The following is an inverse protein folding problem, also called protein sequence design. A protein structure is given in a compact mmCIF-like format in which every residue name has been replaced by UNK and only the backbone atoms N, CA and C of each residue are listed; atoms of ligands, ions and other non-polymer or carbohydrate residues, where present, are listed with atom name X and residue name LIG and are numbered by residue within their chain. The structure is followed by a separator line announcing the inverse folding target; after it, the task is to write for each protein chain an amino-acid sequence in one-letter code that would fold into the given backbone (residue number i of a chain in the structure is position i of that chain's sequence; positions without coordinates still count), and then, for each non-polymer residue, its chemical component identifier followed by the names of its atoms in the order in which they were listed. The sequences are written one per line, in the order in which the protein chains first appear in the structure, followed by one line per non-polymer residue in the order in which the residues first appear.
data_IF_836930382254
#
_entry.id   IF_836930382254
#
_cell.length_a   1.000
_cell.length_b   1.000
_cell.length_c   1.000
_cell.angle_alpha   90.00
_cell.angle_beta   90.00
_cell.angle_gamma   90.00
#
_symmetry.space_group_name_H-M   'P 1'
#
loop_
_entity.id
_entity.type
_entity.pdbx_description
1 polymer ?
#
# COMPACT_ATOMS: atom_id res chain seq x y z
N UNK A 1 19.95 0.38 27.22
CA UNK A 1 20.80 0.64 26.01
C UNK A 1 20.53 0.73 24.30
N UNK A 2 19.73 1.93 24.02
CA UNK A 2 19.81 2.13 22.43
C UNK A 2 20.39 0.67 21.46
N UNK A 3 19.79 -0.21 20.80
CA UNK A 3 21.24 -0.87 19.87
C UNK A 3 21.99 0.64 18.80
N UNK A 4 22.93 0.31 18.89
CA UNK A 4 23.89 1.09 17.93
C UNK A 4 22.95 1.38 16.22
N UNK A 5 22.98 2.72 16.14
CA UNK A 5 22.27 2.80 14.71
C UNK A 5 23.12 1.62 13.63
N UNK A 6 22.22 0.97 12.85
CA UNK A 6 22.79 -0.14 11.53
C UNK A 6 23.77 0.91 11.25
N UNK A 7 24.83 -0.41 10.65
CA UNK A 7 26.01 0.18 9.81
C UNK A 7 25.65 0.53 8.85
N UNK A 8 26.45 1.73 8.08
CA UNK A 8 26.06 1.84 6.53
C UNK A 8 25.79 0.98 5.83
N UNK A 9 26.16 -0.26 5.34
CA UNK A 9 25.64 -0.91 4.65
C UNK A 9 24.36 -1.64 5.07
N UNK A 10 24.08 -2.11 6.05
CA UNK A 10 22.86 -2.23 6.47
C UNK A 10 21.43 -1.04 5.96
N UNK A 11 22.09 -0.02 6.42
CA UNK A 11 21.23 0.96 5.91
C UNK A 11 21.03 1.01 4.71
N UNK A 12 22.18 1.11 3.82
CA UNK A 12 21.90 1.28 1.95
C UNK A 12 20.95 -0.43 1.42
N UNK A 13 21.09 -1.14 2.33
CA UNK A 13 20.18 -2.19 2.25
C UNK A 13 18.78 -2.35 2.19
N UNK A 14 18.51 -1.49 3.69
CA UNK A 14 17.42 -1.58 4.38
C UNK A 14 16.46 -0.49 3.05
N UNK A 15 17.18 0.96 3.06
CA UNK A 15 16.51 2.28 2.33
C UNK A 15 16.35 1.25 0.70
N UNK A 16 17.58 0.60 0.32
CA UNK A 16 16.94 -0.34 -1.16
C UNK A 16 15.79 -1.10 -1.33
N UNK A 17 15.87 -1.53 -0.26
CA UNK A 17 14.69 -3.35 -0.35
C UNK A 17 13.62 -2.48 0.01
N UNK A 18 13.51 -1.21 1.25
CA UNK A 18 12.24 -0.12 1.30
C UNK A 18 11.80 0.60 -0.54
N UNK A 19 12.75 0.81 -0.86
CA UNK A 19 12.26 1.26 -2.78
C UNK A 19 11.91 0.35 -3.38
N UNK A 20 12.33 -0.72 -3.50
CA UNK A 20 12.32 -1.54 -4.35
C UNK A 20 10.64 -2.24 -3.87
N UNK A 21 10.55 -2.94 -2.54
CA UNK A 21 9.33 -3.32 -2.42
C UNK A 21 7.98 -2.29 -2.54
N UNK A 22 8.15 -0.67 -2.13
CA UNK A 22 7.49 0.10 -2.59
C UNK A 22 6.92 0.01 -4.31
N UNK A 23 8.26 0.49 -4.99
CA UNK A 23 7.96 0.15 -6.67
C UNK A 23 7.54 -0.60 -7.11
N UNK A 24 7.60 -2.13 -6.67
CA UNK A 24 6.98 -3.17 -7.21
C UNK A 24 5.37 -3.48 -6.13
N UNK A 25 5.27 -3.25 -5.72
CA UNK A 25 3.76 -2.95 -4.87
C UNK A 25 2.68 -1.66 -6.06
N UNK A 26 3.62 -1.11 -5.75
CA UNK A 26 2.98 0.32 -6.59
C UNK A 26 2.63 -0.25 -8.29
N UNK A 27 3.09 -1.17 -8.89
CA UNK A 27 3.17 -1.89 -9.87
C UNK A 27 1.87 -2.43 -10.24
N UNK A 28 0.86 -2.68 -8.75
CA UNK A 28 -0.43 -3.22 -9.10
C UNK A 28 -1.58 -2.19 -9.47
N UNK A 29 -2.36 -2.59 -10.48
CA UNK A 29 -3.01 -1.95 -11.48
C UNK A 29 -4.02 -0.89 -10.27
N UNK A 30 -4.08 -1.40 -9.01
CA UNK A 30 -4.80 -0.63 -8.06
C UNK A 30 -4.51 0.68 -7.48
N UNK A 31 -3.25 0.71 -7.83
CA UNK A 31 -2.57 1.80 -7.42
C UNK A 31 -2.27 3.17 -8.43
N UNK A 32 -2.17 2.99 -9.50
CA UNK A 32 -2.07 3.53 -11.21
C UNK A 32 -3.15 3.69 -12.48
N UNK A 33 -4.04 2.46 -12.11
CA UNK A 33 -5.12 2.30 -13.44
C UNK A 33 -6.05 3.74 -13.12
N UNK A 34 -6.76 3.38 -12.07
CA UNK A 34 -7.33 4.65 -11.68
C UNK A 34 -6.96 6.02 -12.49
N UNK A 35 -5.70 6.05 -12.34
CA UNK A 35 -5.24 7.66 -12.59
C UNK A 35 -5.60 8.01 -14.42
N UNK A 36 -4.97 6.65 -14.88
CA UNK A 36 -4.74 6.34 -16.27
C UNK A 36 -6.85 6.69 -16.69
N UNK A 37 -7.43 6.18 -16.25
CA UNK A 37 -8.56 5.45 -17.06
C UNK A 37 -9.28 6.93 -16.64
N UNK A 38 -9.52 7.65 -15.18
CA UNK A 38 -10.09 9.15 -15.10
C UNK A 38 -9.34 10.10 -15.87
N UNK A 39 -7.86 9.94 -16.14
CA UNK A 39 -7.38 10.96 -16.43
C UNK A 39 -8.04 10.56 -18.18
N UNK A 40 -7.93 9.42 -19.03
CA UNK A 40 -8.53 9.63 -20.65
C UNK A 40 -10.11 10.08 -20.44
N UNK A 41 -10.71 9.44 -19.46
CA UNK A 41 -11.94 9.85 -19.30
C UNK A 41 -12.15 11.51 -19.24
N UNK A 42 -11.55 12.16 -18.73
CA UNK A 42 -11.61 13.30 -17.65
C UNK A 42 -10.72 14.34 -19.66
N UNK A 43 -10.45 13.67 -20.27
CA UNK A 43 -9.21 14.39 -21.30
C UNK A 43 -8.23 15.16 -20.65
N UNK A 44 -7.78 14.99 -19.56
CA UNK A 44 -6.90 15.48 -18.90
C UNK A 44 -5.03 15.47 -19.83
N UNK A 45 -4.67 16.59 -19.63
CA UNK A 45 -3.23 16.78 -19.88
C UNK A 45 -2.31 16.02 -19.02
N UNK A 46 -1.01 15.60 -19.63
CA UNK A 46 -0.41 14.72 -18.69
C UNK A 46 0.46 15.08 -17.46
N UNK A 47 0.25 16.45 -17.23
CA UNK A 47 0.42 17.61 -16.21
C UNK A 47 -0.52 17.03 -14.84
N UNK A 48 -1.64 17.50 -15.50
CA UNK A 48 -2.99 17.12 -14.28
C UNK A 48 -3.03 15.53 -13.91
N UNK A 49 -2.56 14.84 -14.50
CA UNK A 49 -2.18 13.10 -14.40
C UNK A 49 -1.10 12.66 -13.41
N UNK A 50 -0.19 13.24 -13.72
CA UNK A 50 0.89 13.32 -12.57
C UNK A 50 1.08 13.93 -11.20
N UNK A 51 0.52 15.25 -12.05
CA UNK A 51 0.09 16.03 -10.47
C UNK A 51 -0.91 15.20 -9.39
N UNK A 52 -2.10 14.49 -10.05
CA UNK A 52 -2.95 13.79 -9.49
C UNK A 52 -2.67 12.51 -8.32
N UNK A 53 -1.69 11.79 -9.17
CA UNK A 53 -0.82 10.45 -9.00
C UNK A 53 0.58 11.27 -7.96
N UNK A 54 1.16 12.09 -7.71
CA UNK A 54 2.13 12.95 -6.82
C UNK A 54 0.96 12.84 -5.85
N UNK A 55 0.23 13.37 -6.09
CA UNK A 55 -0.59 13.93 -4.88
C UNK A 55 -0.92 12.96 -4.00
N UNK A 56 -1.67 12.20 -4.50
CA UNK A 56 -2.28 10.66 -3.60
C UNK A 56 -1.40 9.74 -3.75
N UNK A 57 -0.21 9.56 -3.96
CA UNK A 57 1.24 9.22 -3.85
C UNK A 57 1.73 9.41 -2.38
N UNK A 58 2.13 10.24 -2.18
CA UNK A 58 2.34 11.08 -1.09
C UNK A 58 1.23 11.12 -0.14
N UNK A 59 0.27 11.45 -0.39
CA UNK A 59 -1.13 11.52 0.78
C UNK A 59 -1.17 10.03 1.10
N UNK A 60 -0.98 9.06 0.36
CA UNK A 60 -1.40 7.64 0.72
C UNK A 60 -0.22 7.30 1.78
N UNK A 61 1.22 7.21 1.68
CA UNK A 61 2.60 7.45 2.17
C UNK A 61 2.62 8.11 3.24
N UNK A 62 2.13 9.33 3.65
CA UNK A 62 2.18 9.81 4.80
C UNK A 62 1.09 9.56 5.92
N UNK A 63 -0.25 8.69 5.13
CA UNK A 63 -1.17 8.21 5.99
C UNK A 63 -0.82 7.00 6.82
N UNK A 64 0.39 6.03 5.42
CA UNK A 64 0.76 5.13 6.13
C UNK A 64 1.61 5.14 7.13
N UNK A 65 2.56 6.06 6.89
CA UNK A 65 3.45 5.85 7.91
C UNK A 65 3.23 7.04 9.07
N UNK A 66 2.17 7.51 9.25
CA UNK A 66 1.25 7.83 10.44
C UNK A 66 0.51 6.83 11.71
N UNK A 67 -0.21 5.98 10.75
CA UNK A 67 -0.47 4.82 11.18
C UNK A 67 0.25 4.35 11.68
N UNK A 68 1.64 3.81 10.97
CA UNK A 68 2.51 3.04 11.45
C UNK A 68 3.81 3.28 12.15
N UNK A 69 3.79 4.68 12.42
CA UNK A 69 4.42 5.43 13.81
C UNK A 69 3.72 5.21 14.76
N UNK A 70 2.17 5.19 15.12
CA UNK A 70 1.57 5.28 16.04
C UNK A 70 1.21 3.47 16.41
N UNK A 71 1.49 2.86 15.52
CA UNK A 71 1.44 1.50 16.21
C UNK A 71 2.68 1.01 16.50
N UNK A 72 3.78 1.57 16.10
CA UNK A 72 5.40 1.54 16.74
C UNK A 72 5.42 2.09 18.12
N UNK A 73 4.66 3.10 17.90
CA UNK A 73 4.52 3.53 19.37
C UNK A 73 4.24 3.14 20.58
N UNK A 74 2.50 2.60 20.10
CA UNK A 74 2.00 1.52 21.21
C UNK A 74 2.95 0.19 20.91
N UNK A 75 3.56 -0.42 20.42
CA UNK A 75 4.10 -1.58 20.77
C UNK A 75 5.19 -1.24 21.77
N UNK A 76 5.89 -0.45 21.56
CA UNK A 76 6.74 0.03 22.52
C UNK A 76 6.68 0.56 23.87
N UNK A 77 5.30 1.15 24.16
CA UNK A 77 4.72 1.40 25.34
C UNK A 77 3.70 0.48 25.69
N UNK A 78 3.82 -0.55 24.82
CA UNK A 78 2.81 -1.76 25.36
C UNK A 78 3.37 -2.88 25.77
N UNK A 79 4.72 -3.38 25.10
CA UNK A 79 6.20 -4.07 25.69
C UNK A 79 6.61 -4.11 27.09
N UNK A 80 6.24 -3.26 27.46
CA UNK A 80 6.40 -3.33 28.72
C UNK A 80 5.98 -3.51 29.84
N UNK A 81 4.42 -3.83 29.46
CA UNK A 81 3.32 -4.36 30.40
C UNK A 81 3.01 -5.89 30.43
N UNK A 82 3.21 -6.25 28.97
CA UNK A 82 2.38 -7.32 28.57
C UNK A 82 3.73 -8.18 27.74
N UNK A 83 4.29 -7.79 28.42
CA UNK A 83 5.82 -8.82 27.70
C UNK A 83 5.41 -10.64 28.01
N UNK A 84 5.47 -10.91 26.54
CA UNK A 84 4.77 -12.33 26.30
C UNK A 84 3.77 -12.80 25.59
N UNK A 85 2.38 -12.06 25.53
CA UNK A 85 1.12 -11.84 25.14
C UNK A 85 1.36 -11.16 23.75
N UNK A 86 1.80 -10.03 23.62
CA UNK A 86 2.11 -9.61 22.52
C UNK A 86 1.61 -10.17 20.64
N UNK A 87 2.94 -11.58 20.78
CA UNK A 87 3.27 -12.22 19.62
C UNK A 87 1.92 -12.94 19.57
N UNK A 88 1.11 -13.65 20.48
CA UNK A 88 -0.18 -14.31 20.33
C UNK A 88 -1.07 -13.63 19.67
N UNK A 89 -1.61 -12.40 20.58
CA UNK A 89 -2.03 -11.42 19.77
C UNK A 89 -2.12 -11.25 18.75
N UNK A 90 -0.84 -11.00 18.10
CA UNK A 90 -0.28 -10.61 16.34
C UNK A 90 -0.86 -12.36 15.63
N UNK A 91 -0.37 -12.95 16.23
CA UNK A 91 -0.84 -13.95 15.53
C UNK A 91 -2.66 -14.12 15.21
N UNK A 92 -2.98 -13.86 16.66
CA UNK A 92 -4.72 -14.14 16.84
C UNK A 92 -4.82 -13.65 15.24
N UNK A 93 -4.71 -11.63 15.40
CA UNK A 93 -5.16 -10.56 14.84
C UNK A 93 -4.91 -11.29 13.47
N UNK A 94 -3.75 -11.72 13.27
CA UNK A 94 -3.41 -12.28 11.57
C UNK A 94 -4.21 -13.20 10.90
N UNK A 95 -4.53 -14.23 12.10
CA UNK A 95 -5.55 -15.33 11.49
C UNK A 95 -6.85 -14.61 11.36
N UNK A 96 -7.48 -13.55 12.13
CA UNK A 96 -8.88 -13.14 12.41
C UNK A 96 -8.58 -12.34 10.86
N UNK A 97 -7.80 -11.84 10.33
CA UNK A 97 -7.80 -10.32 9.17
C UNK A 97 -7.26 -11.24 7.95
N UNK A 98 -6.62 -12.47 8.08
CA UNK A 98 -6.79 -13.79 7.18
C UNK A 98 -7.59 -14.35 6.67
N UNK A 99 -8.26 -14.67 7.98
CA UNK A 99 -9.65 -15.84 7.92
C UNK A 99 -10.73 -14.61 7.24
N UNK A 100 -11.08 -13.60 7.57
CA UNK A 100 -11.44 -12.34 7.20
C UNK A 100 -11.40 -12.25 5.56
N UNK A 101 -10.70 -11.60 5.21
CA UNK A 101 -10.42 -11.58 3.96
C UNK A 101 -10.40 -13.16 3.10
N UNK A 102 -10.41 -14.29 3.86
CA UNK A 102 -10.08 -15.12 2.61
C UNK A 102 -11.79 -15.23 2.79
N UNK A 103 -12.71 -15.50 3.54
CA UNK A 103 -13.76 -15.84 3.87
C UNK A 103 -14.80 -14.69 3.00
N UNK A 104 -14.49 -13.55 3.00
CA UNK A 104 -14.77 -12.34 2.39
C UNK A 104 -14.70 -12.59 0.56
N UNK A 105 -13.26 -12.88 0.13
CA UNK A 105 -12.80 -13.27 -1.24
C UNK A 105 -14.44 -14.66 -1.70
N UNK A 106 -13.76 -15.37 -1.15
CA UNK A 106 -14.83 -16.71 -1.11
C UNK A 106 -16.12 -16.59 -1.08
N UNK A 107 -16.92 -15.41 -0.28
CA UNK A 107 -18.25 -15.54 -0.81
C UNK A 107 -18.82 -14.22 -1.36
N UNK A 108 -17.82 -13.07 -1.59
CA UNK A 108 -18.16 -12.38 -2.59
C UNK A 108 -17.15 -12.59 -3.85
N UNK A 109 -17.35 -12.82 -4.66
CA UNK A 109 -17.05 -12.83 -6.36
C UNK A 109 -17.59 -11.80 -6.66
N UNK A 110 -15.92 -12.01 -7.50
CA UNK A 110 -16.27 -10.03 -8.34
C UNK A 110 -17.39 -9.84 -8.77
N UNK A 111 -18.12 -8.47 -8.49
CA UNK A 111 -19.08 -8.14 -8.94
C UNK A 111 -18.61 -7.22 -10.23
N UNK A 112 -18.80 -7.61 -11.70
CA UNK A 112 -19.09 -6.93 -12.30
C UNK A 112 -20.04 -5.95 -12.07
N UNK A 113 -20.03 -5.22 -11.83
CA UNK A 113 -20.49 -3.51 -12.22
C UNK A 113 -20.70 -3.58 -13.42
N UNK A 114 -21.96 -3.84 -14.64
CA UNK A 114 -22.55 -3.17 -15.64
C UNK A 114 -22.40 -1.61 -15.14
N UNK A 115 -22.06 -0.99 -15.40
CA UNK A 115 -21.75 0.62 -15.92
C UNK A 115 -23.53 0.82 -16.67
N UNK A 116 -24.20 1.84 -16.16
CA UNK A 116 -25.17 2.20 -16.76
C UNK A 116 -24.50 2.55 -18.35
N UNK A 117 -25.47 2.57 -19.73
CA UNK A 117 -25.26 2.82 -21.04
C UNK A 117 -24.10 4.16 -21.00
N UNK A 118 -23.06 3.87 -21.50
CA UNK A 118 -22.00 5.20 -21.36
C UNK A 118 -22.79 6.69 -22.40
N UNK A 119 -23.59 6.97 -21.54
CA UNK A 119 -23.66 8.76 -22.44
C UNK A 119 -22.62 9.32 -22.55
N UNK A 120 -22.50 9.59 -23.94
CA UNK A 120 -21.84 10.31 -24.63
C UNK A 120 -21.34 11.80 -24.25
N UNK A 121 -21.58 12.41 -23.35
CA UNK A 121 -21.78 13.65 -22.62
C UNK A 121 -20.26 14.23 -22.24
N UNK A 122 -19.90 15.59 -22.20
CA UNK A 122 -18.75 15.84 -21.60
C UNK A 122 -18.34 14.95 -19.92
N UNK A 123 -17.25 15.22 -19.17
CA UNK A 123 -17.18 15.10 -17.84
C UNK A 123 -18.12 14.52 -16.97
N UNK A 124 -18.86 14.35 -17.00
CA UNK A 124 -20.00 13.55 -15.71
C UNK A 124 -20.05 14.21 -14.36
N UNK A 125 -18.58 14.49 -14.37
CA UNK A 125 -18.23 15.11 -12.72
C UNK A 125 -17.05 16.09 -12.73
N UNK A 126 -17.16 17.46 -12.40
CA UNK A 126 -16.03 18.32 -12.63
C UNK A 126 -14.74 17.73 -11.87
N UNK A 127 -13.56 18.44 -12.97
CA UNK A 127 -12.30 17.69 -12.80
C UNK A 127 -11.66 17.98 -11.07
N UNK A 128 -11.96 18.84 -10.87
CA UNK A 128 -11.68 19.06 -9.25
C UNK A 128 -12.30 18.29 -8.32
N UNK A 129 -13.76 17.26 -8.82
CA UNK A 129 -14.04 16.30 -8.10
C UNK A 129 -13.18 14.67 -8.08
N UNK A 130 -13.19 14.93 -9.67
CA UNK A 130 -12.38 13.83 -10.02
C UNK A 130 -10.99 13.92 -9.25
N UNK A 131 -10.36 14.65 -8.82
CA UNK A 131 -8.96 15.20 -8.98
C UNK A 131 -9.22 14.57 -7.53
N UNK A 132 -9.97 15.05 -6.27
CA UNK A 132 -9.94 14.51 -5.12
C UNK A 132 -10.75 13.51 -4.44
N UNK A 133 -11.33 12.61 -5.51
CA UNK A 133 -11.74 11.19 -5.66
C UNK A 133 -10.60 10.03 -5.52
N UNK A 134 -10.06 10.51 -7.30
CA UNK A 134 -8.69 9.91 -6.82
C UNK A 134 -7.64 9.83 -5.23
N UNK A 135 -7.57 10.94 -5.06
CA UNK A 135 -6.44 11.35 -4.00
C UNK A 135 -7.40 10.24 -2.19
N UNK A 136 -8.65 10.76 -2.43
CA UNK A 136 -9.44 10.37 -1.26
C UNK A 136 -9.41 9.01 -1.16
N UNK A 137 -9.70 8.04 -2.30
CA UNK A 137 -9.83 6.70 -2.59
C UNK A 137 -8.45 5.71 -1.67
N UNK A 138 -7.22 6.54 -2.47
CA UNK A 138 -5.80 6.27 -1.95
C UNK A 138 -5.41 6.35 -0.56
N UNK A 139 -5.83 7.52 -0.16
CA UNK A 139 -6.00 7.60 1.85
C UNK A 139 -6.56 7.04 2.38
N UNK A 140 -7.70 6.11 1.76
CA UNK A 140 -8.30 5.25 2.94
C UNK A 140 -8.01 4.12 2.93
N UNK A 141 -7.39 3.93 2.04
CA UNK A 141 -6.85 2.16 1.49
C UNK A 141 -5.17 2.26 2.36
N UNK A 142 -4.85 2.46 3.43
CA UNK A 142 -3.04 2.94 3.95
C UNK A 142 -2.44 1.72 3.51
N UNK A 143 -1.58 1.61 2.73
CA UNK A 143 -0.18 0.53 2.39
C UNK A 143 0.00 -0.09 3.45
N UNK A 144 0.05 -1.53 3.71
CA UNK A 144 0.28 -2.41 4.24
C UNK A 144 2.22 -2.80 4.56
N UNK A 145 2.41 -2.75 3.42
CA UNK A 145 4.12 -3.03 3.03
C UNK A 145 4.90 -1.76 3.49
N UNK A 146 4.73 -1.02 4.24
CA UNK A 146 5.39 -0.37 5.00
C UNK A 146 5.62 -0.76 6.54
N UNK A 147 4.81 -1.28 7.18
CA UNK A 147 4.60 -1.56 8.11
C UNK A 147 5.78 -2.57 8.92
N UNK A 148 5.87 -3.55 7.98
CA UNK A 148 6.72 -4.60 8.68
C UNK A 148 8.28 -3.44 8.75
N UNK A 149 8.70 -2.92 7.94
CA UNK A 149 10.15 -2.18 8.17
C UNK A 149 9.85 -0.89 9.23
N UNK A 150 8.95 -0.41 9.54
CA UNK A 150 8.59 0.25 10.75
C UNK A 150 8.85 -0.29 11.80
N UNK A 151 8.17 -1.92 12.01
CA UNK A 151 8.35 -2.93 13.07
C UNK A 151 9.62 -3.23 13.38
N UNK A 152 10.41 -3.74 11.99
CA UNK A 152 11.91 -4.32 12.19
C UNK A 152 12.73 -3.08 12.58
N UNK A 153 12.41 -2.11 12.31
CA UNK A 153 13.63 -0.60 12.89
C UNK A 153 12.86 0.28 13.80
N UNK A 154 11.77 -0.60 14.72
CA UNK A 154 11.07 0.77 15.82
C UNK A 154 12.26 0.77 16.73
N UNK A 155 13.10 -0.11 16.86
CA UNK A 155 14.19 0.46 18.10
C UNK A 155 15.72 1.41 16.99
N UNK A 156 15.66 1.60 15.53
CA UNK A 156 16.48 2.36 14.80
C UNK A 156 16.14 3.48 14.70
N UNK A 157 15.01 3.97 15.83
CA UNK A 157 15.16 6.01 15.85
C UNK A 157 15.11 6.87 14.87
N UNK A 158 14.27 7.72 15.12
CA UNK A 158 12.81 8.92 14.41
C UNK A 158 13.76 9.10 12.63
N UNK A 159 15.45 8.94 13.02
CA UNK A 159 16.15 9.28 11.53
C UNK A 159 15.84 8.26 10.13
N UNK A 160 16.04 6.90 10.67
CA UNK A 160 15.84 5.87 10.27
C UNK A 160 15.01 5.52 9.67
N UNK A 161 13.84 5.21 10.28
CA UNK A 161 12.27 5.75 9.66
C UNK A 161 11.81 6.59 9.06
N UNK A 162 11.96 8.21 9.25
CA UNK A 162 12.06 9.37 8.25
C UNK A 162 12.75 8.84 6.99
N UNK A 163 14.37 8.43 7.15
CA UNK A 163 14.59 8.22 5.72
C UNK A 163 14.06 7.09 5.20
N UNK A 164 13.44 6.41 5.48
CA UNK A 164 12.97 4.93 5.25
C UNK A 164 11.68 5.79 4.43
N UNK A 165 10.77 6.23 4.96
CA UNK A 165 9.54 6.72 4.25
C UNK A 165 10.21 7.75 2.94
N UNK A 166 10.84 8.57 2.88
CA UNK A 166 11.34 9.29 2.21
C UNK A 166 11.36 8.38 0.76
N UNK A 167 12.53 6.95 1.12
CA UNK A 167 12.98 6.12 0.09
C UNK A 167 11.63 5.53 -0.33
N UNK A 168 11.04 5.21 0.43
CA UNK A 168 9.11 4.49 0.31
C UNK A 168 8.52 5.62 -0.63
N UNK A 169 8.33 6.45 -0.28
CA UNK A 169 7.47 7.43 -1.22
C UNK A 169 8.18 7.80 -2.46
N UNK A 170 9.17 7.95 -2.39
CA UNK A 170 10.08 8.09 -3.87
C UNK A 170 9.79 6.58 -4.66
N UNK A 171 9.90 5.72 -3.90
CA UNK A 171 9.52 4.42 -4.87
C UNK A 171 8.14 3.79 -5.02
N UNK A 172 6.72 4.31 -4.46
CA UNK A 172 5.96 5.13 -4.66
C UNK A 172 5.48 5.76 -5.64
N UNK A 173 6.21 6.85 -5.21
CA UNK A 173 5.38 8.58 -6.78
C UNK A 173 5.90 8.00 -7.76
N UNK A 174 7.16 7.21 -7.84
CA UNK A 174 7.62 6.83 -9.33
C UNK A 174 7.30 5.66 -10.17
N UNK A 175 6.95 4.24 -9.30
CA UNK A 175 5.97 3.33 -9.80
C UNK A 175 5.09 3.83 -9.88
N UNK A 176 4.25 4.21 -9.45
CA UNK A 176 2.99 5.15 -10.09
C UNK A 176 2.64 5.58 -11.20
N UNK A 177 3.89 6.67 -11.26
CA UNK A 177 4.44 7.92 -12.26
C UNK A 177 4.21 6.53 -13.51
N UNK A 178 5.48 5.72 -13.82
CA UNK A 178 5.80 5.60 -14.16
C UNK A 178 4.56 4.53 -14.80
N UNK A 179 3.96 3.34 -14.20
CA UNK A 179 2.67 2.40 -15.04
C UNK A 179 1.76 3.44 -15.07
N UNK A 180 1.26 4.57 -14.89
CA UNK A 180 0.14 5.37 -15.03
C UNK A 180 0.41 5.69 -16.54
N UNK A 181 1.94 6.54 -16.96
CA UNK A 181 2.27 7.09 -18.09
C UNK A 181 2.36 5.46 -19.12
N UNK A 182 3.06 4.50 -19.17
CA UNK A 182 2.58 3.13 -19.28
C UNK A 182 1.30 2.84 -19.74
N UNK A 183 0.50 2.95 -19.41
CA UNK A 183 -0.77 2.64 -19.40
C UNK A 183 -2.02 3.05 -20.27
N UNK A 184 -1.44 4.78 -20.13
CA UNK A 184 -2.15 5.78 -20.97
C UNK A 184 -1.35 5.70 -22.56
N UNK A 185 -0.02 5.26 -22.74
CA UNK A 185 0.69 5.01 -23.63
C UNK A 185 -0.06 4.12 -24.72
N UNK A 186 -1.48 3.13 -24.02
CA UNK A 186 -1.89 2.07 -24.92
C UNK A 186 -1.27 0.51 -24.47
N UNK A 187 -0.20 0.45 -23.44
CA UNK A 187 0.47 -0.90 -22.92
C UNK A 187 -0.71 -1.96 -23.23
N UNK A 188 -0.92 -2.97 -23.04
CA UNK A 188 -2.20 -3.71 -22.65
C UNK A 188 -2.04 -4.24 -21.65
N UNK A 189 -2.35 -3.21 -20.34
CA UNK A 189 -3.14 -3.36 -19.32
C UNK A 189 -4.06 -4.55 -18.94
N UNK A 190 -5.02 -4.70 -20.25
CA UNK A 190 -6.37 -5.43 -20.09
C UNK A 190 -5.88 -7.10 -19.77
N UNK A 191 -4.42 -7.37 -19.78
CA UNK A 191 -4.24 -9.06 -19.14
C UNK A 191 -4.23 -8.85 -17.57
N UNK A 192 -3.61 -7.88 -16.97
CA UNK A 192 -3.51 -7.82 -15.34
C UNK A 192 -5.16 -7.61 -14.17
N UNK A 193 -5.79 -7.50 -15.26
CA UNK A 193 -7.23 -7.22 -14.08
C UNK A 193 -7.71 -8.63 -13.95
N UNK A 194 -7.04 -9.72 -14.94
CA UNK A 194 -7.73 -11.45 -14.45
C UNK A 194 -6.67 -11.50 -13.44
N UNK A 195 -5.62 -11.36 -13.40
CA UNK A 195 -4.97 -11.37 -11.90
C UNK A 195 -4.75 -10.62 -10.62
N UNK A 196 -5.55 -9.02 -10.88
CA UNK A 196 -6.28 -8.52 -9.68
C UNK A 196 -7.42 -9.22 -9.07
N UNK A 197 -8.24 -10.06 -9.64
CA UNK A 197 -8.95 -10.72 -9.10
C UNK A 197 -8.72 -11.93 -7.42
N UNK A 198 -7.36 -11.84 -7.96
CA UNK A 198 -6.95 -13.25 -6.68
C UNK A 198 -5.93 -12.38 -5.42
N UNK A 199 -5.64 -11.07 -5.54
CA UNK A 199 -5.22 -9.83 -4.92
C UNK A 199 -5.77 -10.40 -3.17
N UNK A 200 -7.22 -10.91 -3.28
CA UNK A 200 -7.53 -10.94 -1.77
C UNK A 200 -8.03 -12.44 -1.47
N UNK A 201 -7.22 -13.35 -2.25
CA UNK A 201 -7.41 -14.66 -1.35
C UNK A 201 -5.58 -14.92 -1.32
N UNK A 202 -4.46 -14.28 -2.10
CA UNK A 202 -3.30 -14.38 -1.79
C UNK A 202 -2.86 -13.48 -0.92
N UNK A 203 -3.58 -12.30 -0.21
CA UNK A 203 -3.59 -11.52 0.71
C UNK A 203 -3.84 -12.55 2.03
N UNK A 204 -5.02 -13.01 2.28
CA UNK A 204 -5.67 -13.85 2.79
C UNK A 204 -4.43 -15.03 3.23
N UNK A 205 -4.19 -15.78 2.08
CA UNK A 205 -3.31 -17.29 2.67
C UNK A 205 -1.95 -16.47 3.14
N UNK A 206 -1.61 -14.99 2.87
CA UNK A 206 -0.15 -14.65 3.16
C UNK A 206 -0.21 -14.21 4.42
N UNK A 207 -1.28 -13.77 4.96
CA UNK A 207 -1.85 -13.25 6.20
C UNK A 207 -1.52 -14.59 7.05
N UNK A 208 -2.61 -15.95 6.95
CA UNK A 208 -2.71 -16.85 7.52
C UNK A 208 -1.22 -17.82 7.78
N UNK A 209 -0.25 -17.69 6.69
CA UNK A 209 0.77 -18.30 6.67
C UNK A 209 2.04 -17.54 7.85
N UNK A 210 1.75 -16.23 7.61
CA UNK A 210 2.58 -15.70 8.48
C UNK A 210 2.07 -15.72 10.20
N UNK A 211 1.14 -15.94 10.33
CA UNK A 211 0.49 -15.98 11.69
C UNK A 211 0.75 -17.25 12.14
N UNK A 212 0.68 -18.71 11.04
CA UNK A 212 1.69 -19.71 11.72
C UNK A 212 2.98 -19.41 11.76
N UNK A 213 3.75 -19.02 10.88
CA UNK A 213 5.00 -18.77 11.15
C UNK A 213 5.50 -17.98 12.36
N UNK A 214 4.40 -16.89 13.32
CA UNK A 214 4.60 -16.29 14.43
C UNK A 214 4.54 -17.15 15.33
N UNK A 215 3.37 -18.00 15.39
CA UNK A 215 3.66 -19.38 16.27
C UNK A 215 4.45 -20.49 16.82
N UNK A 216 5.14 -20.81 15.90
CA UNK A 216 5.56 -22.19 15.06
C UNK A 216 7.15 -21.47 15.34
N UNK A 217 7.46 -20.47 15.18
CA UNK A 217 8.59 -19.60 15.40
C UNK A 217 9.39 -18.62 16.82
N UNK A 218 7.98 -18.59 17.69
CA UNK A 218 8.29 -17.28 18.77
C UNK A 218 9.22 -18.13 19.52
N UNK A 219 10.24 -17.52 20.38
CA UNK A 219 11.30 -18.19 21.19
C UNK A 219 10.41 -17.65 22.46
#
# INVERSE_FOLDING_TARGET
MAPPPPDQTMLLSLLGAGFATAFLHAALPTHWLPFALVGRAQRWPVERILAAVVVAGLAHVAVTAAVGSLIVVAGLALDQWIGGLLPYLSAALLFTFGGFYLIRSLVRGPRLVEGPPLEVGGPAVSHAAAFWALVATMVVSPGEVLLPFYLNQAHGGVAVLAALTVVFALGTVLGMALFTLLARAGWSVLRLERWARYEGVVLGLALIAIGLLVVLYHP
#
